data_IF_095939785917
#
_entry.id   IF_095939785917
#
_cell.length_a   1.000
_cell.length_b   1.000
_cell.length_c   1.000
_cell.angle_alpha   90.00
_cell.angle_beta   90.00
_cell.angle_gamma   90.00
#
_symmetry.space_group_name_H-M   'P 1'
#
loop_
_entity.id
_entity.type
_entity.pdbx_description
1 polymer ?
#
# COMPACT_ATOMS: atom_id res chain seq x y z
N UNK A 1 -28.88 -34.12 -4.68
CA UNK A 1 -27.93 -34.33 -5.37
C UNK A 1 -26.81 -33.04 -4.93
N UNK A 2 -26.09 -33.40 -4.59
CA UNK A 2 -24.72 -32.80 -4.04
C UNK A 2 -23.95 -32.05 -5.36
N UNK A 3 -23.52 -31.11 -5.61
CA UNK A 3 -22.84 -30.62 -7.11
C UNK A 3 -21.14 -31.28 -6.68
N UNK A 4 -20.41 -31.91 -7.11
CA UNK A 4 -18.89 -32.30 -7.44
C UNK A 4 -18.25 -31.47 -7.16
N UNK A 5 -17.56 -30.93 -5.68
CA UNK A 5 -16.81 -30.00 -5.57
C UNK A 5 -15.50 -30.46 -6.37
N UNK A 6 -15.34 -29.99 -7.08
CA UNK A 6 -14.15 -30.29 -7.99
C UNK A 6 -13.04 -29.97 -6.78
N UNK A 7 -12.51 -30.81 -6.46
CA UNK A 7 -11.34 -30.65 -5.39
C UNK A 7 -10.25 -30.66 -6.38
N UNK A 8 -9.65 -29.16 -6.70
CA UNK A 8 -8.46 -29.12 -7.65
C UNK A 8 -7.22 -29.44 -6.92
N UNK A 9 -6.21 -30.46 -7.66
CA UNK A 9 -5.42 -31.27 -7.24
C UNK A 9 -4.54 -30.19 -6.62
N UNK A 10 -3.90 -30.40 -5.12
CA UNK A 10 -3.27 -29.86 -4.20
C UNK A 10 -1.96 -28.95 -4.72
N UNK A 11 -1.31 -30.10 -5.82
CA UNK A 11 -0.28 -30.10 -6.52
C UNK A 11 -0.36 -29.16 -7.59
N UNK A 12 -1.78 -28.78 -8.13
CA UNK A 12 -1.96 -28.02 -9.26
C UNK A 12 -1.78 -26.46 -8.46
N UNK A 13 -2.81 -26.72 -7.32
CA UNK A 13 -2.91 -25.61 -6.48
C UNK A 13 -1.18 -24.73 -6.30
N UNK A 14 -0.64 -26.26 -5.96
CA UNK A 14 0.71 -25.64 -5.67
C UNK A 14 1.76 -24.55 -7.09
N UNK A 15 1.42 -25.24 -7.83
CA UNK A 15 1.89 -25.12 -9.02
C UNK A 15 1.37 -23.70 -9.37
N UNK A 16 0.47 -23.55 -9.41
CA UNK A 16 -0.36 -22.24 -9.71
C UNK A 16 0.30 -20.93 -8.65
N UNK A 17 0.06 -21.09 -7.49
CA UNK A 17 0.49 -20.63 -6.27
C UNK A 17 2.64 -20.07 -6.90
N UNK A 18 3.46 -21.13 -7.09
CA UNK A 18 4.37 -20.74 -7.52
C UNK A 18 4.73 -20.04 -8.43
N UNK A 19 3.71 -20.68 -9.79
CA UNK A 19 3.70 -19.22 -11.02
C UNK A 19 3.09 -18.06 -10.91
N UNK A 20 2.16 -17.64 -10.01
CA UNK A 20 1.75 -16.35 -9.63
C UNK A 20 2.89 -15.77 -8.45
N UNK A 21 3.65 -16.49 -7.58
CA UNK A 21 4.45 -15.80 -7.02
C UNK A 21 6.10 -15.55 -7.82
N UNK A 22 5.91 -16.65 -8.71
CA UNK A 22 6.87 -16.41 -9.61
C UNK A 22 6.74 -14.84 -10.75
N UNK A 23 5.43 -15.25 -11.38
CA UNK A 23 5.35 -14.09 -11.76
C UNK A 23 5.48 -12.31 -10.99
N UNK A 24 4.79 -12.37 -9.53
CA UNK A 24 4.58 -11.57 -8.90
C UNK A 24 6.07 -11.15 -8.91
N UNK A 25 7.21 -11.64 -8.40
CA UNK A 25 8.66 -11.90 -8.20
C UNK A 25 9.32 -11.27 -9.50
N UNK A 26 8.68 -11.43 -10.67
CA UNK A 26 9.74 -10.84 -11.47
C UNK A 26 8.91 -9.67 -12.21
N UNK A 27 7.54 -9.05 -11.98
CA UNK A 27 6.85 -7.83 -11.98
C UNK A 27 7.95 -7.08 -10.92
N UNK A 28 7.78 -7.84 -9.98
CA UNK A 28 8.83 -7.05 -8.62
C UNK A 28 9.56 -6.16 -9.07
N UNK A 29 10.79 -7.65 -9.51
CA UNK A 29 12.12 -7.43 -10.34
C UNK A 29 12.23 -6.32 -11.39
N UNK A 30 11.19 -6.62 -12.50
CA UNK A 30 11.18 -5.62 -13.60
C UNK A 30 10.89 -3.98 -12.75
N UNK A 31 9.72 -4.49 -12.07
CA UNK A 31 9.06 -2.65 -11.73
C UNK A 31 10.76 -1.62 -10.63
N UNK A 32 11.47 -2.95 -9.79
CA UNK A 32 12.34 -2.44 -9.72
C UNK A 32 14.01 -1.85 -10.25
N UNK A 33 13.94 -2.80 -11.42
CA UNK A 33 14.87 -2.42 -12.65
C UNK A 33 14.64 -1.47 -13.35
N UNK A 34 13.58 -1.10 -13.48
CA UNK A 34 12.62 -0.20 -14.54
C UNK A 34 11.82 0.30 -14.29
N UNK A 35 12.08 1.21 -12.72
CA UNK A 35 11.03 1.96 -11.62
C UNK A 35 10.33 2.99 -12.71
N UNK A 36 8.98 3.40 -12.57
CA UNK A 36 8.23 4.36 -13.67
C UNK A 36 9.10 5.87 -13.26
N UNK A 37 9.28 6.73 -14.53
CA UNK A 37 9.64 8.26 -14.26
C UNK A 37 8.94 8.76 -13.18
N UNK A 38 10.13 9.67 -12.52
CA UNK A 38 9.95 10.27 -11.39
C UNK A 38 8.87 11.18 -11.31
N UNK A 39 8.75 11.19 -12.68
CA UNK A 39 7.60 12.65 -12.57
C UNK A 39 5.67 12.04 -13.32
N UNK A 40 5.90 11.00 -13.25
CA UNK A 40 4.85 10.21 -13.63
C UNK A 40 4.14 9.69 -12.35
N UNK A 41 3.59 10.46 -11.54
CA UNK A 41 3.21 10.01 -10.01
C UNK A 41 1.96 8.93 -10.00
N UNK A 42 0.88 8.61 -11.44
CA UNK A 42 -0.07 7.73 -11.72
C UNK A 42 0.79 6.35 -11.55
N UNK A 43 1.84 6.24 -12.04
CA UNK A 43 2.54 5.11 -12.30
C UNK A 43 3.08 4.68 -11.26
N UNK A 44 3.56 5.71 -10.22
CA UNK A 44 4.07 5.42 -8.93
C UNK A 44 2.69 4.78 -8.01
N UNK A 45 1.67 5.13 -8.34
CA UNK A 45 1.13 5.11 -7.57
C UNK A 45 0.75 3.84 -7.80
N UNK A 46 0.00 3.42 -9.10
CA UNK A 46 -0.31 2.02 -9.35
C UNK A 46 0.63 1.00 -9.26
N UNK A 47 1.74 1.19 -9.04
CA UNK A 47 3.02 0.47 -8.96
C UNK A 47 3.29 0.37 -7.09
N UNK A 48 2.83 1.14 -6.81
CA UNK A 48 3.34 0.89 -5.18
C UNK A 48 1.84 -0.27 -4.76
N UNK A 49 0.64 0.46 -5.53
CA UNK A 49 -0.78 -0.72 -4.92
C UNK A 49 -0.51 -2.01 -5.65
N UNK A 50 -0.31 -2.37 -7.03
CA UNK A 50 -0.14 -3.23 -7.46
C UNK A 50 1.20 -4.15 -6.30
N UNK A 51 2.30 -3.90 -6.02
CA UNK A 51 2.94 -4.33 -5.21
C UNK A 51 3.19 -4.45 -3.82
N UNK A 52 1.84 -3.89 -3.64
CA UNK A 52 1.51 -4.22 -2.22
C UNK A 52 0.74 -5.48 -1.79
N UNK A 53 -0.26 -5.26 -2.96
CA UNK A 53 -1.11 -6.75 -3.18
C UNK A 53 -0.54 -7.92 -3.62
N UNK A 54 0.46 -7.64 -4.28
CA UNK A 54 0.60 -8.48 -4.84
C UNK A 54 1.91 -9.41 -3.95
N UNK A 55 2.55 -8.27 -2.97
CA UNK A 55 3.28 -9.19 -1.68
C UNK A 55 2.21 -9.92 -0.78
N UNK A 56 0.96 -9.10 -0.43
CA UNK A 56 -0.15 -9.86 0.62
C UNK A 56 -0.44 -11.29 0.08
N UNK A 57 -0.76 -11.35 -1.00
CA UNK A 57 -1.19 -12.57 -2.04
C UNK A 57 0.18 -13.72 -2.18
N UNK A 58 1.11 -13.17 -1.91
CA UNK A 58 2.15 -13.92 -2.26
C UNK A 58 2.82 -14.68 -0.48
N UNK A 59 2.16 -13.26 0.58
CA UNK A 59 2.24 -13.77 2.07
C UNK A 59 1.58 -14.42 2.41
N UNK A 60 -0.05 -14.83 2.16
CA UNK A 60 -0.93 -15.73 2.32
C UNK A 60 -1.02 -17.45 1.88
N UNK A 61 -0.02 -16.68 0.48
CA UNK A 61 0.01 -18.63 -0.02
C UNK A 61 1.17 -18.97 -0.36
N UNK A 62 2.57 -18.53 0.86
CA UNK A 62 3.53 -19.13 0.68
C UNK A 62 3.86 -20.27 1.30
N UNK A 63 3.15 -20.74 2.26
CA UNK A 63 3.31 -21.64 2.92
C UNK A 63 3.05 -23.27 2.06
N UNK A 64 1.76 -23.38 1.38
CA UNK A 64 1.09 -23.56 0.34
C UNK A 64 1.98 -23.96 -0.96
N UNK A 65 2.18 -22.76 -1.03
CA UNK A 65 3.96 -23.08 -2.34
C UNK A 65 5.18 -23.26 -2.34
N UNK A 66 5.37 -23.78 -0.65
CA UNK A 66 6.22 -24.58 -0.19
C UNK A 66 7.74 -23.46 -0.07
N UNK A 67 7.30 -22.10 -0.05
CA UNK A 67 8.24 -21.09 0.12
C UNK A 67 8.78 -20.81 0.71
N UNK A 68 10.26 -20.87 1.63
CA UNK A 68 10.75 -20.76 2.83
C UNK A 68 10.63 -19.14 3.16
N UNK A 69 10.16 -19.23 4.65
CA UNK A 69 10.29 -17.67 5.47
C UNK A 69 11.37 -16.75 4.93
N UNK A 70 12.53 -17.51 4.96
CA UNK A 70 13.94 -16.66 4.54
C UNK A 70 13.41 -15.91 2.92
N UNK A 71 13.17 -17.26 2.42
CA UNK A 71 13.03 -16.61 0.44
C UNK A 71 12.58 -14.96 0.60
N UNK A 72 11.12 -15.24 1.15
CA UNK A 72 10.42 -14.16 1.18
C UNK A 72 11.00 -12.75 1.71
N UNK A 73 11.12 -12.82 2.69
CA UNK A 73 11.80 -12.48 3.42
C UNK A 73 13.38 -11.39 2.70
N UNK A 74 13.51 -12.01 1.99
CA UNK A 74 14.64 -11.07 1.29
C UNK A 74 14.33 -10.42 -0.19
N UNK A 75 12.70 -11.18 -0.68
CA UNK A 75 12.18 -10.25 -1.35
C UNK A 75 11.64 -9.01 -0.93
N UNK A 76 11.23 -9.34 0.00
CA UNK A 76 10.43 -7.84 1.17
C UNK A 76 11.47 -6.72 1.52
N UNK A 77 12.70 -7.10 1.80
CA UNK A 77 13.52 -6.24 1.97
C UNK A 77 13.76 -5.56 1.14
N UNK A 78 14.15 -6.26 -0.19
CA UNK A 78 14.68 -5.81 -1.89
C UNK A 78 13.19 -4.65 -2.30
N UNK A 79 12.40 -5.07 -2.24
CA UNK A 79 11.01 -3.53 -2.37
C UNK A 79 11.41 -3.29 -1.60
N UNK A 80 11.49 -3.31 -0.02
CA UNK A 80 11.67 -1.97 0.84
C UNK A 80 12.89 -0.81 0.68
N UNK A 81 14.03 -1.34 0.19
CA UNK A 81 15.16 -0.89 -0.31
C UNK A 81 14.89 -0.16 -1.05
N UNK A 82 14.32 -0.16 -2.21
CA UNK A 82 13.12 0.33 -3.63
C UNK A 82 12.79 1.69 -3.24
N UNK A 83 11.78 1.28 -2.41
CA UNK A 83 10.75 2.04 -1.44
C UNK A 83 11.47 3.05 -1.01
N UNK A 84 12.63 2.97 -0.21
CA UNK A 84 13.25 4.15 0.43
C UNK A 84 14.28 4.96 -0.75
N UNK A 85 14.43 4.41 -1.94
CA UNK A 85 14.85 5.59 -2.31
C UNK A 85 13.49 6.30 -3.84
N UNK A 86 12.42 6.44 -3.52
CA UNK A 86 11.27 7.15 -3.95
C UNK A 86 10.59 8.47 -3.32
N UNK A 87 10.48 9.61 -3.90
CA UNK A 87 10.31 10.64 -3.03
C UNK A 87 9.39 10.94 -3.04
N UNK A 88 9.19 10.68 -1.82
CA UNK A 88 7.51 10.60 -1.14
C UNK A 88 6.55 12.10 -1.96
N UNK A 89 7.10 12.87 -2.55
CA UNK A 89 6.43 14.00 -3.36
C UNK A 89 5.48 13.49 -4.69
N UNK A 90 6.29 12.21 -5.07
CA UNK A 90 5.66 11.51 -6.34
C UNK A 90 4.79 10.80 -6.20
N UNK A 91 4.54 10.58 -4.74
CA UNK A 91 3.10 9.47 -4.08
C UNK A 91 1.71 10.76 -4.07
N UNK A 92 0.91 10.32 -4.71
CA UNK A 92 -0.64 11.22 -4.50
C UNK A 92 -1.87 10.22 -4.45
N UNK A 93 -1.69 9.00 -4.31
CA UNK A 93 -3.26 8.23 -4.01
C UNK A 93 -2.70 6.96 -3.27
N UNK A 94 -1.67 6.29 -3.36
CA UNK A 94 -1.08 5.46 -2.78
C UNK A 94 0.05 5.35 -1.78
N UNK A 95 -0.61 6.67 -0.76
CA UNK A 95 -0.41 6.76 0.32
C UNK A 95 -0.22 5.82 1.52
N UNK A 96 -1.55 5.29 1.65
CA UNK A 96 -1.48 4.16 2.17
C UNK A 96 -0.38 3.02 2.43
N UNK A 97 -0.28 2.54 1.06
CA UNK A 97 0.51 1.40 0.61
C UNK A 97 1.75 2.09 0.86
N UNK A 98 2.67 3.11 0.75
CA UNK A 98 3.63 3.58 1.02
C UNK A 98 3.97 3.72 2.59
N UNK A 99 3.15 4.02 2.99
CA UNK A 99 3.21 4.38 4.80
C UNK A 99 3.46 2.05 5.09
N UNK A 100 2.57 1.46 4.79
CA UNK A 100 2.43 0.27 5.11
C UNK A 100 4.22 -0.48 4.47
N UNK A 101 4.66 -0.38 3.49
CA UNK A 101 5.89 -0.45 3.60
C UNK A 101 6.97 0.23 4.68
N UNK A 102 6.65 1.48 4.49
CA UNK A 102 7.20 2.40 5.31
C UNK A 102 7.27 1.38 6.96
N UNK A 103 6.46 1.02 7.68
CA UNK A 103 6.15 0.38 8.72
C UNK A 103 6.83 -1.14 8.96
N UNK A 104 6.91 -1.94 7.80
CA UNK A 104 7.78 -3.01 7.54
C UNK A 104 9.34 -2.72 7.69
N UNK A 105 9.81 -1.80 6.91
CA UNK A 105 10.90 -1.35 7.04
C UNK A 105 11.43 -1.33 8.61
N UNK A 106 10.81 -1.11 9.30
CA UNK A 106 11.38 -1.06 10.63
C UNK A 106 12.12 -2.70 11.57
N UNK A 107 11.48 -3.91 10.43
CA UNK A 107 11.79 -4.66 11.00
C UNK A 107 13.18 -5.20 10.16
N UNK A 108 13.29 -4.09 8.95
CA UNK A 108 14.99 -4.36 8.53
C UNK A 108 15.44 -3.36 8.34
N UNK A 109 15.58 -2.01 9.27
CA UNK A 109 16.22 -1.10 10.21
C UNK A 109 16.01 0.09 8.72
N UNK A 110 15.03 -0.26 7.56
CA UNK A 110 15.55 0.78 6.51
C UNK A 110 14.62 1.93 6.68
N UNK A 111 14.78 2.97 7.16
CA UNK A 111 13.46 4.16 6.98
C UNK A 111 13.11 4.64 5.71
N UNK A 112 11.65 5.01 5.96
CA UNK A 112 10.93 5.00 4.97
C UNK A 112 10.26 6.16 5.94
N UNK A 113 10.16 7.44 5.33
CA UNK A 113 9.61 8.30 6.26
C UNK A 113 8.03 8.51 5.35
N UNK A 114 6.99 8.40 6.41
CA UNK A 114 5.46 8.27 6.46
C UNK A 114 4.66 9.42 5.97
N UNK A 115 4.16 9.43 4.68
CA UNK A 115 3.18 11.21 4.00
C UNK A 115 1.95 10.37 5.16
N UNK A 116 1.77 11.77 5.54
CA UNK A 116 0.14 12.11 6.09
C UNK A 116 -1.17 11.48 4.89
N UNK A 117 -2.00 10.74 5.75
CA UNK A 117 -3.32 10.38 4.80
C UNK A 117 -3.95 11.40 4.68
N UNK A 118 -4.67 11.62 3.97
CA UNK A 118 -5.66 12.92 3.73
C UNK A 118 -6.78 13.07 4.92
N UNK A 119 -7.23 11.87 5.37
CA UNK A 119 -8.05 11.88 6.41
C UNK A 119 -7.37 12.58 7.78
N UNK A 120 -6.67 13.38 7.46
CA UNK A 120 -6.16 13.67 9.06
C UNK A 120 -6.49 15.53 9.21
N UNK A 121 -7.15 15.99 8.14
CA UNK A 121 -7.72 17.33 8.36
C UNK A 121 -8.83 17.41 8.62
N UNK A 122 -9.73 16.79 9.23
CA UNK A 122 -11.47 16.84 9.98
C UNK A 122 -11.20 17.36 11.32
N UNK A 123 -9.97 17.81 12.13
CA UNK A 123 -10.29 18.29 13.12
C UNK A 123 -10.09 19.74 13.64
N UNK A 124 -9.81 21.06 12.88
CA UNK A 124 -9.95 22.22 13.24
C UNK A 124 -10.70 23.15 12.26
N UNK A 125 -11.96 22.67 12.39
CA UNK A 125 -13.14 24.07 11.68
C UNK A 125 -13.99 23.43 12.91
N UNK A 126 -14.40 24.07 13.79
CA UNK A 126 -15.61 24.13 14.40
C UNK A 126 -15.08 24.97 15.75
N UNK A 127 -14.37 26.41 16.05
CA UNK A 127 -14.47 27.06 17.23
C UNK A 127 -15.24 28.47 16.69
N UNK A 128 -16.12 28.54 17.83
CA UNK A 128 -16.47 30.38 18.00
C UNK A 128 -17.26 31.17 17.22
N UNK A 129 -18.07 31.04 16.36
CA UNK A 129 -18.86 32.37 16.27
C UNK A 129 -20.18 32.80 17.69
N UNK A 130 -19.27 33.57 18.67
CA UNK A 130 -20.29 33.04 19.66
C UNK A 130 -21.57 34.11 19.09
N UNK A 131 -22.72 33.37 19.65
CA UNK A 131 -23.78 34.83 19.37
C UNK A 131 -23.77 35.72 20.40
N UNK A 132 -24.08 37.20 19.41
CA UNK A 132 -24.49 38.55 19.66
C UNK A 132 -25.93 38.89 19.43
N UNK A 133 -27.02 38.20 19.84
CA UNK A 133 -28.36 38.84 20.28
C UNK A 133 -27.67 40.09 20.95
N UNK A 134 -28.55 41.34 20.37
CA UNK A 134 -28.48 42.68 21.15
C UNK A 134 -29.56 43.77 20.27
N UNK A 135 -30.26 43.18 20.83
CA UNK A 135 -31.57 44.02 21.07
C UNK A 135 -31.26 45.95 20.46
N UNK A 136 -31.31 46.74 19.20
CA UNK A 136 -31.82 47.90 19.43
C UNK A 136 -32.76 48.25 19.21
N UNK A 137 -34.37 48.46 19.71
CA UNK A 137 -34.95 49.29 19.59
C UNK A 137 -34.54 50.93 19.52
N UNK A 138 -35.13 51.66 18.43
CA UNK A 138 -35.00 52.67 18.46
C UNK A 138 -35.69 53.85 17.35
N UNK A 139 -36.40 54.75 17.57
CA UNK A 139 -37.18 55.01 17.11
C UNK A 139 -37.03 56.54 16.05
N UNK A 140 -37.82 57.12 15.46
CA UNK A 140 -37.84 58.65 14.67
C UNK A 140 -37.09 58.71 13.40
N UNK A 141 -37.28 59.28 11.93
CA UNK A 141 -37.93 60.13 11.95
C UNK A 141 -38.79 60.07 10.96
#
# INVERSE_FOLDING_TARGET
>A
MGEPIIQQDPAVLQVECELRYRDTVLELVDLIQSPPPHRHSEKIDTWLHNSLCQWEICWDNRKSAGIAKAVFHKLEYSIIKVMSTINSEWITKSKSAYNEFGRRGHAYEVKITPIPNDLDLSSEEYSEIEDEDESSEKAEE
#
